data_IF_228451312992
#
_entry.id   IF_228451312992
#
_cell.length_a   1.000
_cell.length_b   1.000
_cell.length_c   1.000
_cell.angle_alpha   90.00
_cell.angle_beta   90.00
_cell.angle_gamma   90.00
#
_symmetry.space_group_name_H-M   'P 1'
#
loop_
_entity.id
_entity.type
_entity.pdbx_description
1 polymer ?
#
# COMPACT_ATOMS: atom_id res chain seq x y z
N UNK A 1 8.01 21.85 1.38
CA UNK A 1 7.78 20.93 1.48
C UNK A 1 9.18 20.17 1.17
N UNK A 2 9.60 18.65 2.14
CA UNK A 2 10.72 18.06 2.17
C UNK A 2 11.05 17.14 0.60
N UNK A 3 12.14 17.70 -0.54
CA UNK A 3 12.53 16.47 -1.66
C UNK A 3 12.71 15.27 -0.95
N UNK A 4 12.22 14.02 -1.59
CA UNK A 4 12.39 12.93 -0.96
C UNK A 4 13.87 12.41 -0.88
N UNK A 5 14.31 11.61 -0.13
CA UNK A 5 15.88 11.14 -0.48
C UNK A 5 15.79 9.52 -1.38
N UNK A 6 14.19 9.13 -1.92
CA UNK A 6 14.64 7.97 -2.58
C UNK A 6 15.75 8.12 -3.44
N UNK A 7 16.60 7.08 -3.74
CA UNK A 7 17.20 7.02 -5.07
C UNK A 7 16.63 5.57 -6.02
N UNK A 8 17.10 5.23 -7.16
CA UNK A 8 16.79 3.84 -7.61
C UNK A 8 18.17 2.94 -7.15
N UNK A 9 18.99 2.86 -6.87
CA UNK A 9 19.90 1.83 -6.08
C UNK A 9 19.06 1.70 -5.28
N UNK A 10 18.57 2.89 -4.18
CA UNK A 10 18.03 1.84 -2.74
C UNK A 10 16.54 1.55 -3.38
N UNK A 11 15.61 1.64 -4.26
CA UNK A 11 14.90 0.74 -4.66
C UNK A 11 15.48 -0.39 -5.41
N UNK A 12 16.25 -0.80 -6.14
CA UNK A 12 17.15 -2.11 -6.54
C UNK A 12 17.34 -2.45 -5.20
N UNK A 13 18.05 -2.34 -4.23
CA UNK A 13 18.19 -2.91 -3.04
C UNK A 13 16.67 -3.10 -2.48
N UNK A 14 16.06 -3.11 -2.21
CA UNK A 14 14.50 -3.37 -2.50
C UNK A 14 14.17 -4.29 -2.76
N UNK A 15 14.08 -3.80 -4.08
CA UNK A 15 14.33 -5.48 -4.76
C UNK A 15 14.86 -6.55 -4.58
N UNK A 16 16.36 -6.48 -4.47
CA UNK A 16 16.78 -7.48 -3.89
C UNK A 16 16.38 -8.21 -2.62
N UNK A 17 15.90 -7.27 -1.57
CA UNK A 17 15.45 -8.26 -0.77
C UNK A 17 14.22 -8.21 -0.16
N UNK A 18 13.31 -8.75 -1.57
CA UNK A 18 12.02 -9.17 -2.04
C UNK A 18 11.06 -7.95 -1.64
N UNK A 19 11.05 -6.54 -1.32
CA UNK A 19 10.34 -5.80 -0.68
C UNK A 19 10.00 -5.28 -1.66
N UNK A 20 10.23 -4.90 -2.80
CA UNK A 20 9.13 -4.52 -4.10
C UNK A 20 9.75 -5.49 -5.40
N UNK A 21 8.29 -5.68 -6.18
CA UNK A 21 8.64 -6.57 -7.19
C UNK A 21 9.70 -6.07 -7.87
N UNK A 22 9.89 -7.07 -9.32
CA UNK A 22 10.78 -6.35 -9.97
C UNK A 22 10.53 -5.41 -10.74
N UNK A 23 10.95 -4.22 -11.39
CA UNK A 23 10.70 -3.48 -12.18
C UNK A 23 10.44 -3.36 -13.63
N UNK A 24 10.90 -4.48 -13.88
CA UNK A 24 10.59 -4.95 -14.89
C UNK A 24 8.77 -5.86 -15.24
N UNK A 25 8.42 -5.88 -13.91
CA UNK A 25 6.90 -5.97 -13.75
C UNK A 25 6.08 -4.56 -13.47
N UNK A 26 6.36 -3.98 -12.53
CA UNK A 26 5.47 -2.73 -11.92
C UNK A 26 6.48 -1.37 -12.33
N UNK A 27 7.71 -1.60 -13.36
CA UNK A 27 7.95 -0.40 -13.24
C UNK A 27 8.10 0.73 -12.46
N UNK A 28 8.43 0.59 -11.33
CA UNK A 28 9.38 1.42 -10.57
C UNK A 28 9.89 2.59 -10.67
N UNK A 29 9.82 3.68 -9.99
CA UNK A 29 10.65 4.66 -10.67
C UNK A 29 11.07 5.52 -9.22
N UNK A 30 12.26 6.03 -8.91
CA UNK A 30 12.44 6.79 -8.05
C UNK A 30 12.11 8.30 -8.32
N UNK A 31 11.68 9.18 -7.08
CA UNK A 31 11.32 10.53 -7.42
C UNK A 31 12.25 11.57 -8.22
N UNK A 32 11.97 12.41 -9.65
CA UNK A 32 12.98 12.77 -9.88
C UNK A 32 12.99 14.59 -8.75
N UNK A 33 14.20 14.78 -8.79
CA UNK A 33 14.91 15.51 -7.98
C UNK A 33 14.40 16.90 -7.71
N UNK A 34 13.74 17.27 -8.99
CA UNK A 34 13.61 18.55 -9.46
C UNK A 34 11.35 19.30 -8.92
N UNK A 35 11.16 18.07 -8.61
CA UNK A 35 10.05 17.78 -8.22
C UNK A 35 10.13 17.79 -6.27
N UNK A 36 9.52 18.55 -5.95
CA UNK A 36 9.29 18.61 -4.55
C UNK A 36 7.79 18.06 -3.90
N UNK A 37 7.02 17.81 -4.83
CA UNK A 37 5.81 17.12 -4.53
C UNK A 37 5.97 15.89 -5.76
N UNK A 38 5.12 14.62 -5.80
CA UNK A 38 5.04 13.67 -6.48
C UNK A 38 4.74 14.03 -7.81
N UNK A 39 5.05 13.52 -8.86
CA UNK A 39 4.09 14.06 -10.25
C UNK A 39 3.85 12.45 -10.69
N UNK A 40 2.70 11.39 -10.37
CA UNK A 40 2.73 10.78 -11.16
C UNK A 40 1.75 10.80 -12.08
N UNK A 41 2.16 10.04 -13.24
CA UNK A 41 1.53 9.60 -14.49
C UNK A 41 0.03 8.82 -14.51
N UNK A 42 -0.61 8.96 -15.15
CA UNK A 42 -1.84 8.22 -15.19
C UNK A 42 -2.13 6.98 -14.75
N UNK A 43 -1.07 6.18 -14.92
CA UNK A 43 -1.20 4.65 -14.66
C UNK A 43 -0.29 4.87 -13.17
N UNK A 44 0.46 5.57 -12.93
CA UNK A 44 1.42 5.80 -11.93
C UNK A 44 0.80 5.92 -10.04
N UNK A 45 0.79 4.91 -9.09
CA UNK A 45 0.56 5.30 -7.57
C UNK A 45 1.84 5.96 -7.01
N UNK A 46 2.23 7.37 -5.83
CA UNK A 46 3.32 7.20 -4.86
C UNK A 46 2.80 6.16 -4.10
N UNK A 47 3.73 5.49 -3.50
CA UNK A 47 4.59 4.96 -2.47
C UNK A 47 5.40 5.13 -1.81
N UNK A 48 5.57 5.14 -0.43
CA UNK A 48 6.30 4.94 0.71
C UNK A 48 6.94 3.86 0.86
N UNK A 49 8.31 4.04 0.90
CA UNK A 49 8.93 2.73 1.48
C UNK A 49 8.72 2.10 2.53
N UNK A 50 8.30 3.18 3.47
CA UNK A 50 8.23 2.83 4.86
C UNK A 50 6.90 1.74 4.40
N UNK A 51 5.96 1.46 3.64
CA UNK A 51 4.98 0.87 3.50
C UNK A 51 5.72 -0.48 3.26
N UNK A 52 6.43 -0.85 1.97
CA UNK A 52 6.57 -1.94 1.96
C UNK A 52 7.61 -2.52 3.01
N UNK A 53 8.29 -2.27 3.46
CA UNK A 53 9.06 -2.52 4.48
C UNK A 53 8.18 -2.88 5.89
N UNK A 54 6.91 -2.18 5.86
CA UNK A 54 5.93 -3.22 6.97
C UNK A 54 4.76 -4.46 6.10
N UNK A 55 5.30 -4.39 5.07
CA UNK A 55 4.46 -5.49 4.43
C UNK A 55 3.40 -4.86 3.53
N UNK A 56 2.79 -3.71 3.63
CA UNK A 56 2.03 -2.95 3.55
C UNK A 56 2.13 -2.44 1.49
N UNK A 57 3.34 -2.68 1.19
CA UNK A 57 3.98 -2.46 -0.46
C UNK A 57 2.57 -3.46 -1.24
N UNK A 58 2.91 -3.35 -2.73
CA UNK A 58 1.88 -3.51 -3.32
C UNK A 58 2.54 -4.71 -4.22
N UNK A 59 2.15 -5.67 -4.54
CA UNK A 59 0.56 -6.06 -4.33
C UNK A 59 0.55 -6.22 -2.94
N UNK A 60 -0.35 -4.99 -2.50
CA UNK A 60 -1.01 -5.37 -1.01
C UNK A 60 -2.63 -6.18 -1.11
N UNK A 61 -2.81 -7.01 0.58
CA UNK A 61 -3.61 -8.02 0.54
C UNK A 61 -4.72 -7.84 -0.59
N UNK A 62 -5.42 -8.71 -1.36
CA UNK A 62 -6.78 -8.12 -1.89
C UNK A 62 -8.04 -7.38 -1.71
N UNK A 63 -8.07 -7.61 -0.48
CA UNK A 63 -9.28 -7.25 0.69
C UNK A 63 -8.61 -5.17 0.91
N UNK A 64 -7.40 -5.13 1.22
CA UNK A 64 -6.90 -3.55 1.25
C UNK A 64 -6.92 -3.65 0.25
N UNK A 65 -6.53 -3.73 -1.41
CA UNK A 65 -6.86 -2.70 -2.29
C UNK A 65 -8.46 -2.88 -2.50
N UNK A 66 -9.38 -3.68 -2.41
CA UNK A 66 -11.00 -3.50 -2.35
C UNK A 66 -10.94 -2.15 -1.95
N UNK A 67 -10.68 -2.00 -0.18
CA UNK A 67 -11.08 -0.87 0.75
C UNK A 67 -10.90 0.48 -0.28
N UNK A 68 -9.42 0.39 -0.37
CA UNK A 68 -9.12 2.05 -0.66
C UNK A 68 -9.56 2.13 -2.36
N UNK A 69 -9.85 1.44 -3.21
CA UNK A 69 -10.82 1.64 -4.04
C UNK A 69 -12.08 2.04 -3.58
N UNK A 70 -12.84 1.13 -3.20
CA UNK A 70 -14.18 1.40 -2.48
C UNK A 70 -14.50 2.82 -2.38
N UNK A 71 -13.86 3.51 -0.93
CA UNK A 71 -13.81 4.92 -0.47
C UNK A 71 -12.85 5.52 -1.20
N UNK A 72 -12.26 5.51 -2.32
CA UNK A 72 -11.35 6.44 -3.39
C UNK A 72 -10.36 6.87 -2.37
N UNK A 73 -9.47 6.06 -1.47
CA UNK A 73 -8.64 6.75 -0.75
C UNK A 73 -7.29 5.41 -0.93
N UNK A 74 -6.00 6.48 -0.89
CA UNK A 74 -4.64 6.07 -1.07
C UNK A 74 -3.98 5.33 0.12
N UNK A 75 -3.34 4.51 0.36
CA UNK A 75 -2.47 3.95 1.65
C UNK A 75 -2.27 5.10 2.67
N UNK A 76 -1.69 6.30 2.10
CA UNK A 76 -1.27 7.24 2.64
C UNK A 76 -2.41 8.23 3.64
N UNK A 77 -3.69 8.48 3.15
CA UNK A 77 -5.07 8.31 4.19
C UNK A 77 -5.32 7.88 5.24
N UNK A 78 -4.11 6.51 5.45
CA UNK A 78 -4.87 5.74 6.49
C UNK A 78 -4.04 5.79 7.56
N UNK A 79 -4.54 6.46 8.41
CA UNK A 79 -3.76 6.55 10.15
C UNK A 79 -3.51 4.86 10.35
N UNK A 80 -2.60 5.13 11.59
CA UNK A 80 -2.53 3.88 12.29
C UNK A 80 -3.48 3.29 12.70
N UNK A 81 -4.41 3.32 13.02
CA UNK A 81 -5.95 2.96 13.46
C UNK A 81 -6.13 1.96 12.48
N UNK A 82 -6.52 2.94 11.17
CA UNK A 82 -7.20 2.36 10.19
C UNK A 82 -6.32 1.03 9.40
N UNK A 83 -5.16 1.38 9.16
CA UNK A 83 -4.47 -0.08 9.45
C UNK A 83 -4.48 -0.87 10.13
N UNK A 84 -4.33 -0.84 11.09
CA UNK A 84 -4.55 -2.09 12.45
C UNK A 84 -5.93 -2.40 12.33
N UNK A 85 -7.40 -2.17 11.79
CA UNK A 85 -8.38 -2.21 12.02
C UNK A 85 -8.47 -3.21 10.39
N UNK A 86 -8.01 -2.81 9.30
CA UNK A 86 -7.96 -3.74 8.44
C UNK A 86 -7.16 -4.93 8.51
N UNK A 87 -6.07 -4.82 9.07
CA UNK A 87 -5.02 -5.89 9.28
C UNK A 87 -5.82 -6.70 10.27
N UNK A 88 -6.74 -6.15 11.17
CA UNK A 88 -7.03 -7.24 12.42
C UNK A 88 -8.18 -8.05 11.62
N UNK A 89 -9.20 -7.13 10.63
CA UNK A 89 -10.31 -7.44 10.39
C UNK A 89 -9.97 -8.69 9.16
N UNK A 90 -8.47 -8.78 8.01
CA UNK A 90 -8.35 -9.85 7.75
C UNK A 90 -8.12 -10.89 8.39
N UNK A 91 -6.85 -10.74 9.29
CA UNK A 91 -6.48 -11.58 10.43
C UNK A 91 -7.95 -12.53 10.84
N UNK A 92 -9.11 -12.04 11.08
CA UNK A 92 -10.33 -12.36 12.00
C UNK A 92 -11.28 -13.11 10.95
N UNK A 93 -10.88 -13.08 9.66
CA UNK A 93 -11.67 -13.25 8.24
C UNK A 93 -11.08 -14.71 7.77
N UNK A 94 -9.69 -14.69 7.61
CA UNK A 94 -9.05 -15.61 7.09
C UNK A 94 -8.57 -16.78 8.15
N UNK A 95 -8.15 -16.11 9.32
CA UNK A 95 -7.26 -16.91 10.33
C UNK A 95 -8.26 -17.86 11.31
N UNK A 96 -9.63 -17.08 11.57
CA UNK A 96 -10.81 -17.32 12.14
C UNK A 96 -11.55 -17.84 12.06
N UNK A 97 -12.13 -17.21 10.91
CA UNK A 97 -14.06 -17.48 10.49
C UNK A 97 -13.85 -18.65 9.53
N UNK A 98 -12.56 -18.29 8.32
CA UNK A 98 -11.96 -19.23 7.18
C UNK A 98 -12.96 -18.80 5.92
N UNK A 99 -13.62 -17.25 6.29
CA UNK A 99 -13.80 -16.91 5.34
C UNK A 99 -13.11 -15.73 4.23
N UNK A 100 -13.81 -15.27 3.06
CA UNK A 100 -12.83 -14.26 2.30
C UNK A 100 -13.47 -13.03 3.10
N UNK A 101 -12.07 -11.81 3.55
CA UNK A 101 -12.77 -10.79 3.74
C UNK A 101 -13.37 -10.17 2.95
N UNK A 102 -14.64 -9.04 2.94
CA UNK A 102 -14.97 -8.26 1.83
C UNK A 102 -15.74 -7.54 2.95
N UNK A 103 -16.09 -6.47 1.68
CA UNK A 103 -16.39 -5.04 2.49
C UNK A 103 -17.21 -4.62 2.95
N UNK A 104 -18.52 -5.52 2.85
CA UNK A 104 -19.83 -5.52 3.20
C UNK A 104 -19.40 -6.18 4.77
N UNK A 105 -18.86 -6.90 5.29
CA UNK A 105 -18.59 -7.16 6.52
C UNK A 105 -17.95 -6.17 7.34
N UNK A 106 -16.97 -5.85 6.43
CA UNK A 106 -15.99 -4.99 6.77
C UNK A 106 -16.88 -3.74 7.68
N UNK A 107 -18.14 -3.08 6.66
CA UNK A 107 -19.00 -1.88 6.86
C UNK A 107 -19.37 -2.80 8.39
N UNK A 108 -20.37 -3.70 8.64
CA UNK A 108 -20.49 -4.23 9.39
C UNK A 108 -20.52 -4.06 10.86
N UNK A 109 -18.88 -4.38 10.61
CA UNK A 109 -18.18 -4.93 12.12
C UNK A 109 -17.69 -2.99 12.24
N UNK A 110 -17.54 -1.87 11.32
CA UNK A 110 -16.61 -1.05 11.90
C UNK A 110 -17.45 0.50 11.78
N UNK A 111 -18.74 0.07 10.97
CA UNK A 111 -19.60 1.59 10.42
C UNK A 111 -20.99 1.73 10.98
N UNK A 112 -21.36 0.76 12.19
CA UNK A 112 -22.77 0.59 12.10
C UNK A 112 -23.34 1.75 12.06
#
# INVERSE_FOLDING_TARGET
MRSSTVTEDRLQDFTENGLLPQKAVVHWRAPLAEHEEPQPEADQIVSFLAFHERGLGYPGHLFLRGVLNKWEVEPQHLNPNGVLHIAGFVTLCEGFLRIDPHANLFRAFFYG
#
